data_IF_818357769069
#
_entry.id   IF_818357769069
#
_cell.length_a   1.000
_cell.length_b   1.000
_cell.length_c   1.000
_cell.angle_alpha   90.00
_cell.angle_beta   90.00
_cell.angle_gamma   90.00
#
_symmetry.space_group_name_H-M   'P 1'
#
loop_
_entity.id
_entity.type
_entity.pdbx_description
1 polymer ?
#
# COMPACT_ATOMS: atom_id res chain seq x y z
N UNK A 1 2.87 23.08 -29.68
CA UNK A 1 3.32 22.48 -28.64
C UNK A 1 4.14 22.29 -27.65
N UNK A 2 4.18 22.32 -26.46
CA UNK A 2 5.23 22.79 -25.93
C UNK A 2 5.61 21.12 -25.39
N UNK A 3 6.85 20.64 -25.86
CA UNK A 3 7.39 19.29 -25.63
C UNK A 3 8.20 19.15 -24.14
N UNK A 4 7.35 18.38 -23.57
CA UNK A 4 7.83 18.56 -21.99
C UNK A 4 8.97 17.08 -21.73
N UNK A 5 10.07 17.72 -21.74
CA UNK A 5 11.19 16.94 -21.83
C UNK A 5 11.41 16.31 -20.60
N UNK A 6 10.70 15.33 -20.32
CA UNK A 6 10.63 14.06 -18.67
C UNK A 6 12.18 14.21 -18.23
N UNK A 7 13.12 13.84 -19.03
CA UNK A 7 14.26 12.94 -18.80
C UNK A 7 15.25 13.84 -17.89
N UNK A 8 15.00 14.77 -17.93
CA UNK A 8 15.97 15.77 -16.55
C UNK A 8 15.09 16.86 -15.76
N UNK A 9 13.57 16.38 -15.33
CA UNK A 9 12.90 17.39 -15.25
C UNK A 9 12.94 16.98 -13.38
N UNK A 10 13.25 18.42 -12.98
CA UNK A 10 12.93 18.15 -11.32
C UNK A 10 12.33 17.26 -10.56
N UNK A 11 11.28 17.06 -11.12
CA UNK A 11 10.14 15.94 -10.77
C UNK A 11 10.64 14.24 -10.52
N UNK A 12 11.56 14.19 -11.02
CA UNK A 12 12.40 13.10 -10.87
C UNK A 12 13.36 12.93 -10.18
N UNK A 13 14.31 14.05 -9.53
CA UNK A 13 15.64 14.52 -8.57
C UNK A 13 14.55 14.53 -7.55
N UNK A 14 13.54 15.68 -7.23
CA UNK A 14 12.44 15.09 -6.33
C UNK A 14 12.44 13.74 -5.27
N UNK A 15 11.68 13.30 -6.32
CA UNK A 15 11.19 12.13 -6.39
C UNK A 15 12.36 10.64 -6.18
N UNK A 16 13.55 10.80 -6.41
CA UNK A 16 14.51 10.31 -6.08
C UNK A 16 15.00 10.88 -4.39
N UNK A 17 15.09 12.06 -4.23
CA UNK A 17 15.25 12.14 -2.63
C UNK A 17 14.13 11.95 -1.96
N UNK A 18 13.60 12.19 -2.24
CA UNK A 18 12.64 11.46 -1.37
C UNK A 18 12.36 9.98 -1.32
N UNK A 19 12.55 8.65 -2.12
CA UNK A 19 12.86 7.93 -2.42
C UNK A 19 13.99 7.16 -1.57
N UNK A 20 15.21 7.71 -1.54
CA UNK A 20 16.58 7.49 -0.76
C UNK A 20 16.57 7.55 0.81
N UNK A 21 15.43 8.76 1.44
CA UNK A 21 14.77 8.73 2.50
C UNK A 21 13.80 7.86 3.08
N UNK A 22 12.85 7.73 2.27
CA UNK A 22 11.81 6.90 2.74
C UNK A 22 12.33 5.14 3.65
N UNK A 23 11.93 5.23 4.47
CA UNK A 23 11.55 4.08 5.26
C UNK A 23 10.29 3.27 4.91
N UNK A 24 10.40 2.74 3.57
CA UNK A 24 8.94 1.89 3.70
C UNK A 24 8.14 1.06 5.02
N UNK A 25 8.83 0.33 5.46
CA UNK A 25 8.65 -0.85 6.60
C UNK A 25 8.23 0.27 7.85
N UNK A 26 8.36 1.63 7.87
CA UNK A 26 7.87 2.71 9.07
C UNK A 26 6.99 3.15 8.41
N UNK A 27 6.65 4.23 7.36
CA UNK A 27 5.67 4.95 6.64
C UNK A 27 4.22 3.83 6.86
N UNK A 28 4.73 2.51 6.14
CA UNK A 28 3.00 1.72 6.11
C UNK A 28 2.51 0.96 7.54
N UNK A 29 3.26 1.28 8.47
CA UNK A 29 3.55 1.18 9.57
C UNK A 29 2.44 1.84 10.93
N UNK A 30 2.70 3.64 10.27
CA UNK A 30 2.38 4.22 11.02
C UNK A 30 1.13 4.74 10.48
N UNK A 31 0.98 4.31 8.99
CA UNK A 31 -0.96 4.31 8.51
C UNK A 31 -1.22 3.81 8.89
N UNK A 32 -0.86 2.04 9.02
CA UNK A 32 -1.36 1.10 9.52
C UNK A 32 -1.71 1.29 11.18
N UNK A 33 -1.05 1.93 11.84
CA UNK A 33 -1.36 2.45 13.10
C UNK A 33 -2.98 3.08 13.21
N UNK A 34 -2.40 4.46 11.85
CA UNK A 34 -3.57 5.25 12.61
C UNK A 34 -5.36 4.41 12.48
N UNK A 35 -5.10 3.20 11.23
CA UNK A 35 -6.77 2.31 11.05
C UNK A 35 -6.52 1.79 11.96
N UNK A 36 -5.79 1.44 12.98
CA UNK A 36 -6.10 0.14 14.21
C UNK A 36 -5.77 -1.22 13.28
N UNK A 37 -4.89 -1.11 11.94
CA UNK A 37 -4.71 -2.84 11.17
C UNK A 37 -5.72 -3.02 10.62
N UNK A 38 -6.76 -1.85 10.35
CA UNK A 38 -8.45 -2.70 9.77
C UNK A 38 -8.63 -1.95 8.25
N UNK A 39 -8.88 -2.88 7.33
CA UNK A 39 -9.58 -2.59 6.37
C UNK A 39 -10.86 -2.40 6.17
N UNK A 40 -11.82 -1.27 5.95
CA UNK A 40 -12.87 -1.04 6.14
C UNK A 40 -13.81 -1.34 4.53
N UNK A 41 -14.63 -1.73 4.47
CA UNK A 41 -15.69 -1.64 3.25
C UNK A 41 -14.93 -2.34 2.09
N UNK A 42 -14.27 -3.72 2.35
CA UNK A 42 -13.61 -3.74 0.96
C UNK A 42 -14.46 -4.75 0.02
N UNK A 43 -13.99 -4.81 -0.96
CA UNK A 43 -14.69 -5.65 -2.32
C UNK A 43 -13.57 -6.54 -3.04
N UNK A 44 -13.74 -7.91 -3.21
CA UNK A 44 -12.54 -8.24 -4.09
C UNK A 44 -13.00 -9.13 -5.45
N UNK A 45 -11.63 -9.15 -5.99
CA UNK A 45 -12.07 -9.07 -7.45
C UNK A 45 -13.54 -10.08 -8.06
N UNK A 46 -13.86 -10.44 -6.83
CA UNK A 46 -15.15 -11.60 -7.08
C UNK A 46 -16.62 -11.21 -6.58
N UNK A 47 -16.69 -10.02 -6.63
CA UNK A 47 -17.72 -8.68 -6.46
C UNK A 47 -17.71 -8.91 -4.97
N UNK A 48 -17.28 -9.87 -3.57
CA UNK A 48 -17.81 -10.06 -2.40
C UNK A 48 -17.47 -9.00 -1.55
N UNK A 49 -18.27 -8.56 -0.76
CA UNK A 49 -18.11 -7.16 -0.09
C UNK A 49 -17.71 -7.64 1.86
N UNK A 50 -16.66 -7.18 2.37
CA UNK A 50 -16.49 -7.49 3.45
C UNK A 50 -16.63 -5.99 3.96
N UNK A 51 -16.90 -6.20 5.41
CA UNK A 51 -16.97 -4.72 6.13
C UNK A 51 -15.90 -4.40 6.68
N UNK A 52 -15.36 -5.53 7.69
CA UNK A 52 -13.87 -5.30 8.29
C UNK A 52 -12.84 -6.41 7.83
N UNK A 53 -11.50 -6.42 7.29
CA UNK A 53 -10.41 -7.51 6.95
C UNK A 53 -9.89 -6.48 8.26
N UNK A 54 -9.33 -7.53 9.48
CA UNK A 54 -8.00 -7.34 10.33
C UNK A 54 -6.66 -7.82 9.74
N UNK A 55 -5.76 -6.99 9.56
CA UNK A 55 -4.38 -7.48 9.51
C UNK A 55 -3.52 -7.96 10.88
N UNK A 56 -2.61 -8.83 10.54
CA UNK A 56 -2.26 -8.72 11.83
C UNK A 56 -1.19 -7.55 12.13
N UNK A 57 -0.67 -7.75 13.82
CA UNK A 57 0.22 -6.79 13.29
C UNK A 57 1.84 -6.45 13.72
N UNK A 58 2.34 -7.58 13.21
CA UNK A 58 3.71 -8.32 13.13
C UNK A 58 3.42 -8.24 11.65
N UNK A 59 4.03 -7.18 10.94
CA UNK A 59 3.95 -7.09 9.34
C UNK A 59 5.23 -7.08 8.89
N UNK A 60 5.92 -6.53 7.86
CA UNK A 60 6.61 -5.99 7.24
C UNK A 60 6.61 -5.10 6.11
N UNK A 61 6.87 -4.05 5.21
CA UNK A 61 6.40 -3.55 4.40
C UNK A 61 7.93 -3.07 3.17
N UNK A 62 7.39 -3.96 1.92
CA UNK A 62 8.51 -3.78 0.85
C UNK A 62 7.99 -3.11 -0.17
N UNK A 63 8.68 -1.31 -0.59
CA UNK A 63 8.45 -0.52 -1.60
C UNK A 63 8.43 -1.63 -2.94
N UNK A 64 7.16 -1.58 -3.57
CA UNK A 64 7.90 -2.61 -4.80
C UNK A 64 7.64 -1.98 -6.27
N UNK A 65 7.07 -0.11 -5.99
CA UNK A 65 7.16 0.58 -7.15
C UNK A 65 6.59 1.98 -6.81
N UNK A 66 7.09 3.46 -7.00
CA UNK A 66 6.44 4.45 -6.85
C UNK A 66 6.54 5.09 -8.88
N UNK A 67 5.66 5.60 -8.41
CA UNK A 67 5.47 7.05 -9.59
C UNK A 67 4.74 8.10 -9.27
N UNK A 68 5.14 9.13 -10.17
CA UNK A 68 4.49 10.37 -10.32
C UNK A 68 3.38 10.29 -10.74
N UNK A 69 1.77 10.65 -10.63
CA UNK A 69 0.64 11.43 -11.47
C UNK A 69 0.51 12.52 -11.46
N UNK A 70 0.58 12.93 -13.08
CA UNK A 70 -0.09 14.53 -13.37
C UNK A 70 -1.37 14.55 -13.93
N UNK A 71 -1.90 15.35 -13.24
CA UNK A 71 -3.35 15.90 -14.29
C UNK A 71 -2.85 16.98 -14.65
N UNK A 72 -3.98 17.96 -15.42
CA UNK A 72 -4.17 19.07 -16.00
C UNK A 72 -3.70 20.01 -14.73
N UNK A 73 -4.32 19.30 -13.32
CA UNK A 73 -4.46 20.34 -12.26
C UNK A 73 -3.23 20.30 -11.21
N UNK A 74 -3.07 18.87 -11.17
CA UNK A 74 -3.27 18.35 -9.57
C UNK A 74 -1.45 16.92 -9.91
N UNK A 75 -0.92 17.12 -8.93
CA UNK A 75 0.40 16.24 -9.24
C UNK A 75 0.12 15.80 -8.05
N UNK A 76 0.29 14.32 -8.21
CA UNK A 76 0.21 13.44 -6.86
C UNK A 76 1.36 12.12 -7.03
N UNK A 77 2.09 11.23 -5.56
CA UNK A 77 2.56 10.67 -5.41
C UNK A 77 1.92 9.48 -5.68
N UNK A 78 2.29 8.60 -5.86
CA UNK A 78 1.97 7.22 -5.78
C UNK A 78 3.48 5.98 -5.27
N UNK A 79 3.13 5.02 -4.43
CA UNK A 79 3.68 4.65 -3.42
C UNK A 79 3.04 3.00 -3.43
N UNK A 80 3.64 2.19 -3.80
CA UNK A 80 3.16 0.75 -3.99
C UNK A 80 3.96 -0.41 -2.58
N UNK A 81 3.83 -0.83 -1.89
CA UNK A 81 3.69 -1.80 -1.25
C UNK A 81 3.41 -3.51 -1.40
N UNK A 82 4.63 -4.19 -1.19
CA UNK A 82 3.67 -5.81 -0.32
C UNK A 82 4.03 -5.40 0.76
N UNK A 83 2.58 -6.47 1.39
CA UNK A 83 2.12 -6.40 3.26
C UNK A 83 2.80 -7.94 3.04
N UNK A 84 3.10 -8.00 4.04
CA UNK A 84 4.37 -9.43 4.23
C UNK A 84 4.27 -9.96 6.22
N UNK A 85 3.35 -10.99 6.28
CA UNK A 85 3.63 -11.21 7.63
C UNK A 85 4.55 -11.36 8.31
N UNK A 86 4.85 -10.93 9.16
CA UNK A 86 6.52 -11.05 9.78
C UNK A 86 6.35 -12.18 11.07
N UNK A 87 7.24 -13.04 10.77
CA UNK A 87 7.34 -14.28 11.38
C UNK A 87 6.53 -14.94 12.02
N UNK A 88 6.18 -15.76 11.13
CA UNK A 88 5.41 -17.20 11.93
C UNK A 88 6.11 -18.31 11.50
N UNK A 89 6.64 -19.27 12.39
CA UNK A 89 7.82 -20.56 12.27
C UNK A 89 7.27 -21.40 11.84
N UNK A 90 5.63 -21.57 11.23
CA UNK A 90 5.01 -21.89 10.63
C UNK A 90 4.77 -22.21 9.13
N UNK A 91 5.13 -20.72 8.36
CA UNK A 91 4.80 -20.15 7.27
C UNK A 91 6.00 -20.02 6.59
N UNK A 92 7.29 -20.40 7.05
CA UNK A 92 8.69 -20.03 6.07
C UNK A 92 8.86 -20.91 5.31
N UNK A 93 7.98 -22.12 4.86
CA UNK A 93 7.94 -23.54 4.14
C UNK A 93 7.64 -22.88 3.02
N UNK A 94 6.42 -21.81 2.62
CA UNK A 94 6.28 -21.56 1.45
C UNK A 94 5.89 -19.69 1.31
N UNK A 95 7.11 -19.10 0.17
CA UNK A 95 7.08 -17.94 0.51
C UNK A 95 5.47 -17.20 0.06
N UNK A 96 4.90 -17.89 -0.74
CA UNK A 96 3.17 -17.27 -1.52
C UNK A 96 2.07 -17.02 -0.40
N UNK A 97 2.75 -17.57 0.93
CA UNK A 97 1.22 -17.60 1.83
C UNK A 97 2.03 -16.57 2.88
N UNK A 98 3.17 -15.71 2.82
CA UNK A 98 3.60 -14.57 3.68
C UNK A 98 3.29 -13.41 2.95
N UNK A 99 2.66 -13.38 1.91
CA UNK A 99 2.28 -11.99 1.16
C UNK A 99 0.46 -12.10 1.26
N UNK A 100 0.51 -11.41 2.01
CA UNK A 100 -0.72 -10.46 2.80
C UNK A 100 -1.57 -10.06 1.56
N UNK A 101 -1.28 -8.99 0.85
CA UNK A 101 -1.47 -8.22 -0.28
C UNK A 101 -0.41 -7.19 -0.66
N UNK A 102 -1.50 -6.07 -1.66
CA UNK A 102 -0.71 -4.72 -1.84
C UNK A 102 -1.46 -3.76 -1.42
N UNK A 103 -0.52 -2.82 -0.84
CA UNK A 103 -1.28 -1.39 -0.67
C UNK A 103 -0.69 -0.26 -1.28
N UNK A 104 -1.09 0.41 -2.01
CA UNK A 104 -1.32 1.67 -2.61
C UNK A 104 -1.28 3.14 -2.03
N UNK A 105 -0.14 3.70 -1.16
CA UNK A 105 -0.33 5.09 -0.45
C UNK A 105 -0.38 6.67 -1.52
N UNK A 106 -1.00 6.78 -1.67
CA UNK A 106 -1.28 8.28 -2.64
C UNK A 106 -1.46 9.49 -1.77
N UNK A 107 -0.03 10.23 -2.39
CA UNK A 107 0.06 11.86 -1.65
C UNK A 107 -0.22 12.96 -2.66
N UNK A 108 -0.21 13.78 -1.96
CA UNK A 108 -0.88 15.59 -2.67
C UNK A 108 1.00 16.01 -3.19
N UNK A 109 1.00 16.90 -3.97
CA UNK A 109 2.26 17.49 -4.34
C UNK A 109 2.50 18.07 -2.67
N UNK A 110 2.07 18.28 -1.77
CA UNK A 110 2.30 18.79 -0.25
C UNK A 110 2.95 17.43 0.53
N UNK A 111 2.86 16.09 -0.08
CA UNK A 111 3.05 14.94 0.73
C UNK A 111 1.60 14.79 1.90
N UNK A 112 0.82 15.15 1.82
CA UNK A 112 -0.53 14.74 2.33
C UNK A 112 -1.07 13.76 2.01
N UNK A 113 -1.52 13.10 2.67
CA UNK A 113 -2.22 11.99 2.49
C UNK A 113 -3.82 12.16 1.77
N UNK A 114 -4.15 11.51 0.52
CA UNK A 114 -5.25 12.03 0.03
C UNK A 114 -6.23 10.28 -0.20
N UNK A 115 -5.49 9.02 -0.25
CA UNK A 115 -5.94 8.12 -0.65
C UNK A 115 -5.17 6.61 -0.95
N UNK A 116 -5.94 5.69 -0.36
CA UNK A 116 -5.67 4.04 -0.49
C UNK A 116 -5.92 3.62 -1.22
N UNK A 117 -5.56 2.64 -1.74
CA UNK A 117 -6.10 1.44 -2.69
C UNK A 117 -5.45 0.16 -2.07
N UNK A 118 -6.08 -0.89 -1.78
CA UNK A 118 -5.77 -2.13 -0.91
C UNK A 118 -6.16 -3.38 -2.50
N UNK A 119 -5.18 -4.64 -2.18
CA UNK A 119 -5.24 -5.51 -3.00
C UNK A 119 -5.01 -7.30 -2.24
N UNK A 120 -5.73 -7.38 -1.63
CA UNK A 120 -5.67 -8.23 -0.54
C UNK A 120 -5.82 -9.84 -1.07
N UNK A 121 -4.97 -10.64 -0.78
CA UNK A 121 -5.03 -12.15 -0.60
C UNK A 121 -6.08 -12.39 0.20
N UNK A 122 -7.43 -12.56 0.40
CA UNK A 122 -8.39 -12.73 0.93
C UNK A 122 -8.49 -14.39 1.64
N UNK A 123 -7.71 -14.99 0.55
CA UNK A 123 -7.52 -16.31 1.11
C UNK A 123 -6.67 -17.05 2.23
N UNK A 124 -6.07 -15.74 2.55
CA UNK A 124 -4.60 -16.05 3.50
C UNK A 124 -5.10 -16.48 4.60
N UNK A 125 -4.56 -17.15 5.43
CA UNK A 125 -5.07 -17.72 6.56
C UNK A 125 -4.32 -16.46 7.91
N UNK A 126 -3.78 -15.33 7.42
CA UNK A 126 -3.47 -14.26 8.22
C UNK A 126 -4.05 -13.39 8.45
N UNK A 127 -4.87 -13.20 7.58
CA UNK A 127 -6.14 -12.63 7.49
C UNK A 127 -7.38 -12.52 8.61
N UNK A 128 -7.93 -12.02 9.23
CA UNK A 128 -9.04 -12.08 10.28
C UNK A 128 -10.58 -11.68 9.81
N UNK A 129 -11.35 -12.01 8.83
CA UNK A 129 -11.84 -11.39 8.18
C UNK A 129 -13.42 -11.13 9.08
N UNK A 130 -14.19 -9.70 9.31
CA UNK A 130 -15.35 -9.93 9.64
C UNK A 130 -16.36 -10.26 9.11
N UNK A 131 -17.05 -11.21 8.64
CA UNK A 131 -18.27 -11.35 8.03
C UNK A 131 -20.10 -10.60 8.68
N UNK A 132 -20.76 -9.90 7.76
CA UNK A 132 -21.98 -9.47 8.42
C UNK A 132 -22.57 -10.53 8.72
N UNK A 133 -23.22 -10.72 9.87
CA UNK A 133 -24.20 -11.52 10.25
C UNK A 133 -25.47 -11.15 9.79
N UNK A 134 -26.57 -11.35 8.91
CA UNK A 134 -27.55 -11.37 8.88
C UNK A 134 -28.22 -12.12 9.42
#
# INVERSE_FOLDING_TARGET
MTKLELKNHQVWRDLTEILENLDADILVKEHLEECDYKVSGYWDEQDKYYETINLPRSLKAELVSSSVGVTHKERFLQLKFFIIAADNATFQLNKNFQKIGELVLIYDENLQFIDENWLLNIDSPMLNIQHFHT
#
